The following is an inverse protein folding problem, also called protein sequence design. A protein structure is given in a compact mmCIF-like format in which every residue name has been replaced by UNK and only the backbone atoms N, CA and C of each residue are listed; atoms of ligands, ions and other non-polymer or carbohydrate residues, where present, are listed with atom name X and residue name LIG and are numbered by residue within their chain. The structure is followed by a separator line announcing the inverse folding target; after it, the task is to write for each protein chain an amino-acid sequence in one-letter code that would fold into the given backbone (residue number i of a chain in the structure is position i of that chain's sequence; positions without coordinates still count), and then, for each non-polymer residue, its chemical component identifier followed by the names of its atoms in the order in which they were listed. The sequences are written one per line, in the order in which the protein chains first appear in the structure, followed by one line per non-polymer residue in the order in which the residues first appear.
data_IF_714150681769
#
_entry.id   IF_714150681769
#
_cell.length_a   1.000
_cell.length_b   1.000
_cell.length_c   1.000
_cell.angle_alpha   90.00
_cell.angle_beta   90.00
_cell.angle_gamma   90.00
#
_symmetry.space_group_name_H-M   'P 1'
#
loop_
_entity.id
_entity.type
_entity.pdbx_description
1 polymer ?
#
# COMPACT_ATOMS: atom_id res chain seq x y z
N UNK A 1 -6.26 5.52 -4.67
CA UNK A 1 -6.30 6.49 -6.03
C UNK A 1 -7.41 6.08 -6.70
N UNK A 2 -7.26 6.98 -7.32
CA UNK A 2 -8.01 6.76 -8.86
C UNK A 2 -7.72 5.91 -9.84
N UNK A 3 -8.54 5.44 -10.78
CA UNK A 3 -7.82 4.59 -11.82
C UNK A 3 -6.64 5.44 -12.61
N UNK A 4 -5.58 4.81 -13.23
CA UNK A 4 -4.79 5.51 -13.67
C UNK A 4 -3.57 6.31 -13.00
N UNK A 5 -3.80 6.60 -11.95
CA UNK A 5 -3.26 7.51 -10.92
C UNK A 5 -1.70 6.75 -10.71
N UNK A 6 -0.34 7.18 -10.49
CA UNK A 6 0.46 7.12 -10.09
C UNK A 6 0.06 6.76 -8.39
N UNK A 7 0.42 5.58 -8.03
CA UNK A 7 0.18 4.88 -6.43
C UNK A 7 1.31 4.71 -5.80
N UNK A 8 3.02 4.79 -6.25
CA UNK A 8 4.27 4.83 -5.33
C UNK A 8 4.33 6.02 -4.76
N UNK A 9 4.22 7.33 -5.20
CA UNK A 9 4.31 8.42 -4.85
C UNK A 9 3.02 9.34 -4.75
N UNK A 10 1.87 8.86 -5.23
CA UNK A 10 0.57 9.51 -4.83
C UNK A 10 0.50 10.57 -3.40
N UNK A 11 -0.53 11.38 -3.80
CA UNK A 11 0.12 12.50 -2.69
C UNK A 11 -1.90 12.95 -2.36
N UNK A 12 -2.33 12.32 -1.04
CA UNK A 12 -3.30 12.47 -0.37
C UNK A 12 -3.89 13.59 -0.12
N UNK A 13 -5.28 13.94 -0.99
CA UNK A 13 -5.73 15.20 -0.55
C UNK A 13 -6.59 15.31 1.23
N UNK A 14 -6.85 16.31 1.60
CA UNK A 14 -7.93 16.01 2.72
C UNK A 14 -9.04 15.41 2.49
N UNK A 15 -9.40 15.14 1.35
CA UNK A 15 -10.86 14.74 0.98
C UNK A 15 -10.83 12.75 1.00
N UNK A 16 -9.45 12.72 0.80
CA UNK A 16 -9.25 11.50 0.58
C UNK A 16 -8.96 10.98 2.43
N UNK A 17 -8.41 12.00 2.94
CA UNK A 17 -8.53 11.37 4.36
C UNK A 17 -9.88 11.54 5.48
N UNK A 18 -10.57 12.59 4.78
CA UNK A 18 -11.90 12.36 5.53
C UNK A 18 -12.82 11.31 4.83
N UNK A 19 -12.79 10.99 3.54
CA UNK A 19 -13.57 9.01 3.13
C UNK A 19 -12.74 8.04 4.04
N UNK A 20 -11.54 8.33 4.36
CA UNK A 20 -10.81 6.92 4.73
C UNK A 20 -11.62 6.37 6.43
N UNK A 21 -11.77 8.23 7.30
CA UNK A 21 -12.18 7.96 8.35
C UNK A 21 -13.57 7.37 8.27
N UNK A 22 -14.25 7.49 7.75
CA UNK A 22 -15.41 6.64 7.69
C UNK A 22 -15.21 5.43 7.10
N UNK A 23 -14.43 4.84 6.79
CA UNK A 23 -13.84 3.66 6.61
C UNK A 23 -14.26 2.86 7.98
N UNK A 24 -14.71 1.42 7.84
CA UNK A 24 -14.94 0.27 9.15
C UNK A 24 -13.14 -0.54 8.92
N UNK A 25 -12.81 -0.24 8.22
CA UNK A 25 -11.14 -1.09 7.59
C UNK A 25 -10.70 -0.39 6.23
N UNK A 26 -9.46 -0.56 6.26
CA UNK A 26 -8.91 -0.19 5.53
C UNK A 26 -7.48 -1.27 5.18
N UNK A 27 -7.69 -1.17 3.58
CA UNK A 27 -6.41 -2.72 3.31
C UNK A 27 -5.32 -1.71 2.36
N UNK A 28 -4.39 -2.13 2.61
CA UNK A 28 -2.86 -1.75 2.21
C UNK A 28 -2.63 -2.82 1.58
N UNK A 29 -1.51 -2.34 0.53
CA UNK A 29 -0.68 -3.65 -0.05
C UNK A 29 0.40 -3.75 0.99
N UNK A 30 1.14 -2.86 1.49
CA UNK A 30 2.46 -2.93 2.06
C UNK A 30 3.56 -3.25 1.09
N UNK A 31 4.77 -3.34 1.56
CA UNK A 31 6.01 -4.01 0.90
C UNK A 31 6.78 -3.05 0.30
N UNK A 32 6.16 -1.43 1.13
CA UNK A 32 7.00 -0.42 0.85
C UNK A 32 6.04 0.43 -0.72
N UNK A 33 4.69 -0.53 -1.07
CA UNK A 33 4.59 0.11 -2.30
C UNK A 33 3.60 1.87 -2.20
N UNK A 34 3.08 1.64 -1.01
CA UNK A 34 2.31 3.25 -0.88
C UNK A 34 3.29 4.09 0.19
N UNK A 35 4.29 4.71 -0.43
CA UNK A 35 5.24 5.68 0.26
C UNK A 35 4.76 6.50 1.43
N UNK A 36 3.50 6.75 1.21
CA UNK A 36 2.84 8.20 1.57
C UNK A 36 1.99 7.70 3.09
N UNK A 37 1.46 6.12 2.71
CA UNK A 37 0.29 5.81 3.57
C UNK A 37 0.51 5.81 4.96
N UNK A 38 1.52 5.51 5.54
CA UNK A 38 2.06 5.54 6.90
C UNK A 38 1.69 7.11 7.50
N UNK A 39 2.21 8.19 6.52
CA UNK A 39 1.59 9.25 7.19
C UNK A 39 -0.21 9.83 7.24
N UNK A 40 -0.19 9.28 5.38
CA UNK A 40 -1.87 9.40 5.56
C UNK A 40 -2.48 8.49 6.89
N UNK A 41 -1.67 7.66 7.32
CA UNK A 41 -2.92 6.57 8.22
C UNK A 41 -2.70 7.43 9.74
N UNK A 42 -1.77 7.99 10.12
CA UNK A 42 -1.41 8.77 11.54
C UNK A 42 -2.20 9.39 11.18
N UNK A 43 -3.43 10.40 10.48
CA UNK A 43 -4.35 10.99 10.46
C UNK A 43 -5.54 10.40 10.73
N UNK A 44 -5.72 9.09 10.42
CA UNK A 44 -7.19 8.07 11.00
C UNK A 44 -6.82 8.04 12.65
N UNK A 45 -8.24 7.78 13.00
CA UNK A 45 -8.72 7.54 14.41
C UNK A 45 -9.38 6.39 14.51
N UNK A 46 -9.25 5.28 14.81
CA UNK A 46 -10.19 4.16 15.06
C UNK A 46 -10.88 3.39 13.87
N UNK A 47 -9.66 3.44 12.86
CA UNK A 47 -10.26 2.43 11.89
C UNK A 47 -9.22 1.83 11.82
N UNK A 48 -9.52 0.49 11.84
CA UNK A 48 -8.20 -0.79 11.57
C UNK A 48 -7.40 -0.72 10.41
N UNK A 49 -6.43 -1.15 9.77
CA UNK A 49 -5.40 -1.36 8.79
C UNK A 49 -5.38 -3.20 8.68
N UNK A 50 -5.08 -3.67 7.43
CA UNK A 50 -5.29 -4.71 7.28
C UNK A 50 -4.01 -4.87 5.82
N UNK A 51 -2.81 -5.12 5.96
CA UNK A 51 -1.67 -6.00 5.01
C UNK A 51 -1.91 -6.59 4.12
N UNK A 52 -2.10 -6.64 3.08
CA UNK A 52 -3.10 -7.72 1.80
C UNK A 52 -1.60 -8.30 1.77
N UNK A 53 -0.28 -7.94 1.75
CA UNK A 53 0.81 -8.80 1.36
C UNK A 53 1.25 -9.67 2.78
N UNK A 54 0.86 -9.63 3.27
CA UNK A 54 0.85 -10.42 4.80
C UNK A 54 1.14 -12.01 4.30
N UNK A 55 2.07 -12.93 4.18
CA UNK A 55 2.48 -14.00 4.13
C UNK A 55 2.93 -14.42 2.68
N UNK A 56 3.20 -13.18 2.29
CA UNK A 56 3.86 -13.31 0.64
C UNK A 56 5.52 -13.32 0.89
N UNK A 57 6.28 -14.09 -0.02
CA UNK A 57 7.65 -13.98 0.18
C UNK A 57 7.84 -12.56 -1.30
N UNK A 58 8.75 -11.80 -0.97
CA UNK A 58 8.89 -10.80 -1.78
C UNK A 58 9.87 -10.96 -2.35
N UNK A 59 10.03 -10.76 -3.47
CA UNK A 59 11.36 -10.83 -4.69
C UNK A 59 12.18 -9.38 -4.56
N UNK A 60 13.27 -9.36 -4.25
CA UNK A 60 13.80 -8.48 -3.81
C UNK A 60 14.50 -7.15 -5.58
N UNK A 61 14.31 -6.38 -5.27
CA UNK A 61 14.72 -5.13 -5.87
C UNK A 61 16.00 -5.15 -6.88
N UNK A 62 16.51 -5.61 -7.86
CA UNK A 62 17.78 -6.06 -8.36
C UNK A 62 18.80 -4.62 -8.68
N UNK A 63 17.98 -3.46 -8.74
CA UNK A 63 19.62 -2.54 -9.01
C UNK A 63 18.58 -1.07 -8.54
N UNK A 64 19.36 0.15 -8.24
CA UNK A 64 19.31 1.37 -8.32
C UNK A 64 19.17 1.81 -6.15
N UNK A 65 18.52 2.79 -6.18
CA UNK A 65 18.45 3.41 -4.74
C UNK A 65 17.19 2.51 -3.73
N UNK A 66 16.10 1.60 -4.50
CA UNK A 66 16.09 0.63 -3.35
C UNK A 66 16.33 -0.73 -3.82
N UNK A 67 17.60 -1.14 -4.47
CA UNK A 67 18.29 -2.66 -4.66
C UNK A 67 18.10 -3.12 -2.77
N UNK A 68 17.69 -4.54 -2.84
CA UNK A 68 17.35 -5.62 -1.72
C UNK A 68 16.15 -5.26 -1.05
N UNK A 69 15.28 -3.88 -1.20
CA UNK A 69 13.95 -3.66 -0.70
C UNK A 69 12.97 -4.38 -1.52
N UNK A 70 11.74 -5.27 -1.04
CA UNK A 70 10.53 -5.95 -1.35
C UNK A 70 10.56 -5.28 -2.80
N UNK A 71 9.88 -5.76 -3.88
CA UNK A 71 9.36 -5.36 -4.96
C UNK A 71 7.81 -5.40 -4.42
N UNK A 72 7.05 -4.57 -4.57
CA UNK A 72 6.25 -4.72 -3.98
C UNK A 72 4.79 -4.80 -4.89
N UNK A 73 4.64 -5.48 -6.22
CA UNK A 73 4.11 -6.06 -7.21
C UNK A 73 3.65 -7.55 -7.22
N UNK A 74 3.32 -7.75 -6.25
CA UNK A 74 3.09 -9.48 -5.52
C UNK A 74 1.61 -9.64 -6.23
N UNK A 75 0.86 -8.62 -6.79
CA UNK A 75 -0.44 -9.22 -7.38
C UNK A 75 -0.46 -9.69 -8.28
N UNK A 76 1.31 -9.13 -9.40
CA UNK A 76 1.13 -9.86 -10.66
C UNK A 76 1.13 -11.25 -10.96
N UNK A 77 1.76 -12.13 -10.02
CA UNK A 77 1.07 -13.34 -9.76
C UNK A 77 0.24 -13.81 -9.21
N UNK A 78 -0.55 -15.08 -9.94
CA UNK A 78 -2.23 -15.48 -9.63
C UNK A 78 -1.73 -16.45 -8.82
N UNK A 79 -0.84 -16.84 -8.44
CA UNK A 79 -0.79 -17.55 -6.78
C UNK A 79 -0.06 -16.82 -6.30
N UNK A 80 0.11 -15.65 -5.90
CA UNK A 80 0.05 -14.76 -4.43
C UNK A 80 -1.31 -14.09 -4.49
N UNK A 81 -2.16 -13.66 -5.87
CA UNK A 81 -3.45 -13.48 -5.39
C UNK A 81 -4.31 -14.29 -4.74
N UNK A 82 -4.10 -15.06 -4.78
CA UNK A 82 -4.67 -16.55 -3.53
C UNK A 82 -4.47 -16.44 -2.19
N UNK A 83 -3.72 -15.82 -1.45
CA UNK A 83 -2.57 -15.78 -0.25
C UNK A 83 -3.43 -14.77 0.56
#
# INVERSE_FOLDING_TARGET
TKPGAEIHDYQPTPGDIKRAQGAQLILSNGLNLERWFARFYQHLQGVPEVVVSEGIQPMGISAGPYSGKPNPHAWMSADNALI
#
